data_IF_683212556786
#
_entry.id   IF_683212556786
#
_cell.length_a   1.000
_cell.length_b   1.000
_cell.length_c   1.000
_cell.angle_alpha   90.00
_cell.angle_beta   90.00
_cell.angle_gamma   90.00
#
_symmetry.space_group_name_H-M   'P 1'
#
loop_
_entity.id
_entity.type
_entity.pdbx_description
1 polymer ?
#
# COMPACT_ATOMS: atom_id res chain seq x y z
N UNK A 1 -43.84 -0.04 45.85
CA UNK A 1 -43.33 0.89 45.10
C UNK A 1 -41.67 1.86 45.33
N UNK A 2 -41.86 2.42 45.65
CA UNK A 2 -40.77 3.48 46.60
C UNK A 2 -39.33 3.01 46.90
N UNK A 3 -39.27 1.64 47.51
CA UNK A 3 -37.91 0.72 47.54
C UNK A 3 -37.26 0.58 46.27
N UNK A 4 -38.23 -0.07 45.24
CA UNK A 4 -37.91 -0.74 43.95
C UNK A 4 -37.03 0.28 42.89
N UNK A 5 -37.57 1.93 42.95
CA UNK A 5 -37.09 2.55 42.29
C UNK A 5 -35.68 3.10 42.52
N UNK A 6 -35.15 2.93 44.24
CA UNK A 6 -34.30 3.62 44.61
C UNK A 6 -33.20 2.39 44.34
N UNK A 7 -33.30 1.02 44.40
CA UNK A 7 -32.46 0.17 43.80
C UNK A 7 -31.88 0.26 42.36
N UNK A 8 -33.03 0.35 41.42
CA UNK A 8 -32.82 0.75 40.25
C UNK A 8 -32.13 2.00 39.29
N UNK A 9 -32.05 2.89 40.29
CA UNK A 9 -31.56 3.84 40.27
C UNK A 9 -30.15 3.62 40.76
N UNK A 10 -29.84 3.09 41.87
CA UNK A 10 -28.41 2.89 42.08
C UNK A 10 -27.80 2.34 41.30
N UNK A 11 -28.28 0.99 40.31
CA UNK A 11 -27.80 0.21 39.44
C UNK A 11 -27.47 0.69 38.26
N UNK A 12 -27.65 1.69 37.73
CA UNK A 12 -28.04 2.94 36.67
C UNK A 12 -26.71 3.73 36.87
N UNK A 13 -26.41 4.28 38.38
CA UNK A 13 -25.27 4.95 38.48
C UNK A 13 -24.02 4.16 38.79
N UNK A 14 -24.06 2.92 39.07
CA UNK A 14 -23.20 1.73 39.39
C UNK A 14 -22.51 1.73 38.29
N UNK A 15 -23.70 1.52 37.06
CA UNK A 15 -23.10 1.41 35.59
C UNK A 15 -21.79 3.12 35.37
N UNK A 16 -22.83 3.69 35.36
CA UNK A 16 -22.52 5.04 34.65
C UNK A 16 -20.76 5.08 35.45
N UNK A 17 -20.79 4.92 36.74
CA UNK A 17 -19.11 4.98 37.67
C UNK A 17 -18.24 4.16 37.20
N UNK A 18 -18.64 3.08 36.40
CA UNK A 18 -17.53 1.97 35.45
C UNK A 18 -16.97 2.67 34.05
N UNK A 19 -18.23 3.55 33.78
CA UNK A 19 -18.02 3.57 32.39
C UNK A 19 -16.60 5.23 32.32
N UNK A 20 -17.07 6.01 33.40
CA UNK A 20 -16.29 7.29 33.54
C UNK A 20 -14.77 7.45 33.62
N UNK A 21 -14.35 6.20 34.76
CA UNK A 21 -12.69 6.39 34.93
C UNK A 21 -12.00 6.28 33.40
N UNK A 22 -12.29 5.21 32.24
CA UNK A 22 -11.78 5.76 31.07
C UNK A 22 -11.65 7.05 30.27
N UNK A 23 -12.69 7.38 30.32
CA UNK A 23 -13.26 8.87 29.57
C UNK A 23 -12.55 9.58 30.45
N UNK A 24 -12.24 9.95 31.80
CA UNK A 24 -11.31 10.62 32.47
C UNK A 24 -10.12 10.79 32.33
N UNK A 25 -9.22 9.35 32.44
CA UNK A 25 -7.99 9.03 31.76
C UNK A 25 -7.44 9.83 30.75
N UNK A 26 -8.31 9.59 29.49
CA UNK A 26 -8.28 9.96 28.57
C UNK A 26 -8.27 11.28 28.22
N UNK A 27 -9.23 11.89 29.10
CA UNK A 27 -9.50 13.28 28.81
C UNK A 27 -8.04 14.47 29.44
N UNK A 28 -7.99 13.21 30.79
CA UNK A 28 -6.30 13.85 31.55
C UNK A 28 -5.01 13.67 30.70
N UNK A 29 -4.99 12.88 29.77
CA UNK A 29 -3.75 12.21 29.18
C UNK A 29 -4.06 13.76 27.89
N UNK A 30 -4.73 13.71 26.77
CA UNK A 30 -5.11 14.78 26.39
C UNK A 30 -4.72 16.16 26.84
N UNK A 31 -5.03 16.69 27.82
CA UNK A 31 -4.82 18.01 28.72
C UNK A 31 -3.47 18.28 29.30
N UNK A 32 -3.11 17.36 29.37
CA UNK A 32 -1.65 16.98 29.82
C UNK A 32 -0.77 16.76 29.09
N UNK A 33 -0.77 16.74 27.16
CA UNK A 33 0.24 16.31 26.47
C UNK A 33 0.29 17.55 26.39
N UNK A 34 1.95 18.05 26.34
CA UNK A 34 2.34 19.25 26.04
C UNK A 34 2.15 19.31 24.01
N UNK A 35 2.70 18.35 23.00
CA UNK A 35 2.44 18.54 22.09
C UNK A 35 1.27 18.65 21.38
N UNK A 36 0.06 18.52 22.11
CA UNK A 36 -0.95 18.52 21.73
C UNK A 36 -1.49 20.37 21.76
N UNK A 37 -0.56 20.85 22.94
CA UNK A 37 -1.04 22.36 22.83
C UNK A 37 -1.01 23.39 21.11
N UNK A 38 -0.04 22.53 20.62
CA UNK A 38 0.26 23.51 18.94
C UNK A 38 -0.24 22.38 18.05
N UNK A 39 -0.85 21.31 18.19
CA UNK A 39 -1.20 20.00 16.92
C UNK A 39 -2.48 19.93 17.70
N UNK A 40 -2.73 18.82 16.59
CA UNK A 40 -4.54 18.50 17.08
C UNK A 40 -4.61 17.28 17.37
N UNK A 41 -5.40 16.41 17.69
CA UNK A 41 -6.21 14.99 17.67
C UNK A 41 -7.47 15.00 17.60
N UNK A 42 -7.65 14.05 16.64
CA UNK A 42 -9.06 13.16 16.87
C UNK A 42 -9.33 11.81 17.22
N UNK A 43 -10.29 11.75 18.24
CA UNK A 43 -9.73 10.24 18.83
C UNK A 43 -12.11 9.51 18.83
N UNK A 44 -11.73 8.79 18.10
CA UNK A 44 -13.10 7.96 18.55
C UNK A 44 -12.59 6.74 18.44
N UNK A 45 -13.67 6.07 20.21
CA UNK A 45 -13.51 4.74 20.75
C UNK A 45 -14.48 4.20 20.94
N UNK A 46 -14.90 2.85 20.32
CA UNK A 46 -16.09 2.47 20.42
C UNK A 46 -16.00 0.73 21.11
N UNK A 47 -16.54 0.31 21.73
CA UNK A 47 -16.52 -1.06 22.26
C UNK A 47 -17.80 -1.71 22.04
N UNK A 48 -17.85 -2.90 20.66
CA UNK A 48 -17.95 -3.41 19.97
C UNK A 48 -18.98 -4.45 20.16
N UNK A 49 -18.89 -5.03 21.57
CA UNK A 49 -19.25 -6.14 22.41
C UNK A 49 -20.60 -5.71 23.12
N UNK A 50 -20.26 -4.35 23.68
CA UNK A 50 -21.13 -3.94 24.34
C UNK A 50 -22.42 -2.49 23.29
N UNK A 51 -21.78 -2.42 22.34
CA UNK A 51 -22.14 -1.62 21.34
C UNK A 51 -22.56 0.03 21.40
N UNK A 52 -21.61 0.41 22.44
CA UNK A 52 -21.59 1.66 22.32
C UNK A 52 -20.62 2.44 22.15
N UNK A 53 -20.58 3.77 21.98
CA UNK A 53 -19.64 4.76 22.38
C UNK A 53 -18.86 5.05 23.47
N UNK A 54 -17.66 4.52 23.38
CA UNK A 54 -17.14 4.96 24.73
C UNK A 54 -16.55 6.24 25.26
N UNK A 55 -16.01 6.97 24.04
CA UNK A 55 -15.13 8.42 23.89
C UNK A 55 -15.49 8.70 22.43
N UNK A 56 -15.18 9.99 22.17
CA UNK A 56 -15.19 10.92 21.62
C UNK A 56 -14.41 12.22 21.37
N UNK A 57 -13.66 12.19 20.38
CA UNK A 57 -12.82 14.03 20.75
C UNK A 57 -12.54 14.11 19.35
N UNK A 58 -13.34 15.54 18.82
CA UNK A 58 -13.32 16.08 17.58
C UNK A 58 -13.63 14.98 16.39
N UNK A 59 -13.90 14.03 17.40
CA UNK A 59 -14.10 12.57 15.86
C UNK A 59 -15.11 13.32 14.88
N UNK A 60 -15.52 14.47 14.77
CA UNK A 60 -16.52 14.73 13.20
C UNK A 60 -15.31 15.36 12.00
N UNK A 61 -14.96 15.87 12.72
CA UNK A 61 -13.58 17.08 12.43
C UNK A 61 -12.86 16.41 11.21
N UNK A 62 -12.28 17.14 10.20
CA UNK A 62 -11.44 16.43 9.40
C UNK A 62 -9.89 16.23 9.20
N UNK A 63 -9.36 15.35 8.86
CA UNK A 63 -8.18 15.18 9.43
C UNK A 63 -7.61 14.78 7.78
N UNK A 64 -6.16 14.51 7.57
CA UNK A 64 -5.72 14.05 6.52
C UNK A 64 -5.43 12.73 7.25
N UNK A 65 -5.91 11.03 6.77
CA UNK A 65 -5.55 10.08 7.71
C UNK A 65 -4.45 9.44 7.62
N UNK A 66 -3.37 9.88 6.73
CA UNK A 66 -2.39 9.08 6.14
C UNK A 66 -2.46 7.54 6.08
N UNK A 67 -1.50 6.30 6.16
CA UNK A 67 -2.02 4.92 5.68
C UNK A 67 -3.05 4.47 6.31
N UNK A 68 -3.66 4.90 7.73
CA UNK A 68 -4.79 4.71 8.08
C UNK A 68 -5.77 4.39 6.49
N UNK A 69 -5.97 5.22 6.10
CA UNK A 69 -6.56 5.23 4.44
C UNK A 69 -6.73 3.58 3.63
N UNK A 70 -5.90 3.30 3.98
CA UNK A 70 -5.84 1.74 3.58
C UNK A 70 -7.02 0.70 4.18
N UNK A 71 -7.68 0.78 5.60
CA UNK A 71 -8.65 0.24 6.04
C UNK A 71 -9.78 0.94 5.47
N UNK A 72 -9.89 1.97 4.76
CA UNK A 72 -11.06 2.04 3.83
C UNK A 72 -11.30 0.97 2.23
N UNK A 73 -10.15 1.29 2.11
CA UNK A 73 -9.39 0.82 0.45
C UNK A 73 -9.83 -1.11 0.82
N UNK A 74 -8.67 -1.36 1.69
CA UNK A 74 -9.11 -2.84 2.01
C UNK A 74 -10.42 -3.43 2.42
N UNK A 75 -11.01 -2.36 3.36
CA UNK A 75 -12.48 -3.11 3.27
C UNK A 75 -13.69 -3.16 2.38
N UNK A 76 -13.37 -2.29 1.19
CA UNK A 76 -14.17 -1.97 0.77
C UNK A 76 -13.56 -3.04 -0.71
N UNK A 77 -12.35 -3.14 -0.54
CA UNK A 77 -11.73 -4.17 -1.70
C UNK A 77 -12.22 -5.60 -1.38
N UNK A 78 -12.60 -6.05 0.29
CA UNK A 78 -12.81 -7.15 0.78
C UNK A 78 -14.29 -7.60 0.13
N UNK A 79 -15.06 -6.07 0.20
CA UNK A 79 -16.72 -6.20 0.26
C UNK A 79 -17.23 -6.76 -1.50
N UNK A 80 -16.08 -5.79 -1.78
CA UNK A 80 -16.78 -5.48 -3.79
C UNK A 80 -16.19 -6.59 -4.25
N UNK A 81 -15.04 -6.84 -4.15
CA UNK A 81 -13.86 -7.52 -4.55
C UNK A 81 -14.14 -9.44 -4.50
N UNK A 82 -14.28 -9.66 -3.10
CA UNK A 82 -14.07 -10.77 -2.39
C UNK A 82 -12.62 -11.27 -2.46
N UNK A 83 -12.33 -12.03 -1.27
CA UNK A 83 -11.03 -12.63 -0.87
C UNK A 83 -10.77 -13.77 -2.16
N UNK A 84 -11.32 -13.88 -3.04
CA UNK A 84 -10.83 -15.06 -4.40
C UNK A 84 -10.39 -13.99 -5.74
N UNK A 85 -10.81 -12.60 -5.57
CA UNK A 85 -9.81 -11.74 -6.45
C UNK A 85 -8.72 -12.28 -6.78
N UNK A 86 -8.38 -11.99 -7.62
CA UNK A 86 -6.90 -12.56 -8.36
C UNK A 86 -6.62 -11.21 -9.54
N UNK A 87 -5.24 -10.42 -9.07
CA UNK A 87 -4.43 -8.86 -10.20
C UNK A 87 -3.60 -10.36 -10.50
N UNK A 88 -3.86 -10.24 -12.31
CA UNK A 88 -3.53 -10.90 -13.23
C UNK A 88 -2.38 -9.90 -14.30
N UNK A 89 -1.40 -10.89 -14.41
CA UNK A 89 -0.69 -10.04 -16.07
C UNK A 89 -0.44 -11.50 -16.79
N UNK A 90 -1.26 -11.58 -17.81
CA UNK A 90 -1.67 -11.94 -18.80
C UNK A 90 -0.53 -12.45 -20.47
N UNK A 91 -0.61 -13.48 -20.74
CA UNK A 91 0.72 -13.42 -21.86
C UNK A 91 0.05 -14.06 -22.87
N UNK A 92 -0.36 -13.75 -23.60
CA UNK A 92 -0.44 -14.24 -25.18
C UNK A 92 -0.07 -13.64 -26.70
N UNK A 93 -0.83 -14.36 -27.64
CA UNK A 93 -0.37 -14.11 -29.24
C UNK A 93 -1.26 -14.10 -29.94
N UNK A 94 -1.40 -13.08 -31.36
CA UNK A 94 -2.30 -13.47 -32.30
C UNK A 94 -1.03 -13.98 -33.25
N UNK A 95 -1.80 -14.67 -34.42
CA UNK A 95 -1.26 -14.89 -35.75
C UNK A 95 -0.75 -16.43 -35.84
N UNK A 96 0.45 -16.81 -36.36
CA UNK A 96 0.72 -18.10 -36.60
C UNK A 96 2.36 -18.42 -36.25
N UNK A 97 2.87 -19.21 -35.47
CA UNK A 97 4.14 -20.06 -35.36
C UNK A 97 4.78 -20.72 -36.56
N UNK A 98 5.90 -20.48 -37.26
CA UNK A 98 6.24 -21.11 -38.42
C UNK A 98 6.71 -22.13 -38.11
N UNK A 99 7.33 -23.49 -38.77
CA UNK A 99 8.28 -24.54 -38.32
C UNK A 99 9.73 -23.75 -37.56
N UNK A 100 9.92 -23.14 -38.09
CA UNK A 100 11.57 -22.71 -37.73
C UNK A 100 11.16 -21.60 -36.63
N UNK A 101 10.16 -21.22 -35.88
CA UNK A 101 9.73 -21.14 -34.69
C UNK A 101 9.61 -19.11 -34.77
N UNK A 102 9.27 -18.69 -36.19
CA UNK A 102 8.43 -17.38 -36.03
C UNK A 102 7.91 -16.95 -35.69
N UNK A 103 7.21 -15.79 -34.71
CA UNK A 103 5.41 -15.63 -34.91
C UNK A 103 5.44 -14.59 -36.00
N UNK A 104 4.42 -15.05 -36.78
CA UNK A 104 4.05 -13.98 -37.39
C UNK A 104 2.87 -13.28 -37.04
N UNK A 105 2.98 -12.54 -36.33
CA UNK A 105 2.15 -11.55 -35.44
C UNK A 105 2.61 -11.03 -34.46
N UNK A 106 1.69 -10.70 -33.21
CA UNK A 106 2.03 -9.40 -32.34
C UNK A 106 1.98 -10.91 -30.84
N UNK A 107 3.20 -10.62 -30.05
CA UNK A 107 3.33 -11.36 -28.39
C UNK A 107 2.49 -10.05 -27.88
N UNK A 108 1.46 -10.36 -27.13
CA UNK A 108 0.93 -9.35 -26.15
C UNK A 108 1.00 -9.98 -24.99
N UNK A 109 1.39 -8.86 -23.85
CA UNK A 109 1.30 -8.80 -22.47
C UNK A 109 0.07 -7.94 -21.43
N UNK A 110 -0.56 -8.83 -20.77
CA UNK A 110 -1.64 -7.56 -20.62
C UNK A 110 -1.71 -7.33 -19.50
N UNK A 111 -1.54 -6.38 -18.77
CA UNK A 111 -1.71 -5.92 -17.32
C UNK A 111 -2.77 -5.62 -16.56
N UNK A 112 -2.97 -6.50 -15.62
CA UNK A 112 -4.04 -6.20 -14.58
C UNK A 112 -4.07 -5.73 -13.37
N UNK A 113 -2.69 -4.78 -13.28
CA UNK A 113 -1.93 -3.92 -11.59
C UNK A 113 -1.40 -4.94 -11.06
N UNK A 114 -0.89 -6.31 -11.30
CA UNK A 114 -0.39 -7.25 -10.00
C UNK A 114 0.73 -6.60 -9.52
N UNK A 115 0.07 -5.86 -8.18
CA UNK A 115 1.36 -5.26 -7.55
C UNK A 115 2.61 -6.23 -6.94
N UNK A 116 2.27 -7.55 -6.63
CA UNK A 116 3.39 -8.73 -6.55
C UNK A 116 4.10 -9.51 -7.35
N UNK A 117 3.58 -8.92 -8.71
CA UNK A 117 5.00 -9.26 -9.98
C UNK A 117 5.93 -8.81 -9.99
N UNK A 118 6.95 -9.80 -9.56
CA UNK A 118 8.18 -10.26 -9.39
C UNK A 118 9.14 -10.75 -10.51
N UNK A 119 10.28 -10.28 -10.88
CA UNK A 119 11.21 -10.85 -11.55
C UNK A 119 11.09 -12.67 -12.00
N UNK A 120 10.88 -12.94 -10.89
CA UNK A 120 10.68 -14.86 -11.10
C UNK A 120 9.72 -14.89 -12.18
N UNK A 121 8.08 -14.12 -11.69
CA UNK A 121 7.39 -14.38 -12.42
C UNK A 121 7.75 -13.92 -13.85
N UNK A 122 8.18 -12.51 -14.34
CA UNK A 122 8.33 -12.27 -15.73
C UNK A 122 9.82 -13.58 -16.46
N UNK A 123 10.43 -14.20 -15.60
CA UNK A 123 11.18 -14.94 -15.87
C UNK A 123 10.30 -16.23 -16.44
N UNK A 124 9.13 -16.89 -15.89
CA UNK A 124 8.38 -17.68 -16.45
C UNK A 124 7.49 -17.19 -17.86
N UNK A 125 7.10 -16.10 -17.76
CA UNK A 125 6.80 -15.32 -19.08
C UNK A 125 7.50 -15.55 -19.86
N UNK A 126 8.55 -15.53 -20.05
CA UNK A 126 9.77 -15.32 -20.93
C UNK A 126 9.95 -16.55 -21.23
N UNK A 127 10.04 -18.11 -20.67
CA UNK A 127 10.07 -19.09 -20.82
C UNK A 127 8.81 -19.80 -21.24
N UNK A 128 7.41 -19.23 -21.04
CA UNK A 128 6.51 -19.68 -21.49
C UNK A 128 6.31 -19.12 -23.42
N UNK A 129 7.32 -17.93 -23.68
CA UNK A 129 7.67 -17.95 -24.93
C UNK A 129 8.35 -19.05 -25.54
N UNK A 130 9.41 -19.13 -24.99
CA UNK A 130 10.76 -20.02 -25.56
C UNK A 130 9.98 -20.94 -25.56
N UNK A 131 9.35 -22.24 -24.45
CA UNK A 131 8.54 -23.46 -24.29
C UNK A 131 7.63 -23.31 -25.77
N UNK A 132 6.81 -22.33 -26.08
CA UNK A 132 5.60 -22.30 -27.31
C UNK A 132 6.47 -22.53 -28.47
N UNK A 133 7.47 -22.26 -28.51
CA UNK A 133 8.62 -22.80 -29.81
C UNK A 133 8.76 -21.64 -30.49
N UNK A 134 8.35 -20.57 -30.13
CA UNK A 134 8.82 -19.10 -30.45
C UNK A 134 10.25 -18.71 -29.96
N UNK A 135 11.09 -18.30 -31.92
CA UNK A 135 12.42 -17.73 -31.26
C UNK A 135 12.61 -16.54 -32.26
N UNK A 136 11.24 -16.58 -32.73
CA UNK A 136 11.64 -14.38 -33.46
C UNK A 136 10.06 -14.28 -33.43
N UNK A 137 10.12 -13.13 -33.11
CA UNK A 137 9.07 -12.04 -33.27
C UNK A 137 8.64 -10.69 -34.57
N UNK A 138 8.31 -11.52 -35.51
CA UNK A 138 8.18 -10.44 -36.70
C UNK A 138 7.27 -8.98 -36.68
N UNK A 139 6.42 -9.47 -35.73
CA UNK A 139 5.75 -7.90 -35.49
C UNK A 139 6.32 -7.24 -34.49
N UNK A 140 5.46 -7.19 -33.18
CA UNK A 140 5.81 -6.72 -31.93
C UNK A 140 5.78 -7.39 -30.70
N UNK A 141 6.18 -7.07 -29.60
CA UNK A 141 6.20 -7.28 -28.17
C UNK A 141 5.28 -5.93 -27.87
N UNK A 142 3.80 -6.41 -27.47
CA UNK A 142 2.72 -5.24 -27.58
C UNK A 142 2.32 -5.25 -25.47
N UNK A 143 2.77 -4.36 -25.19
CA UNK A 143 2.36 -4.14 -23.59
C UNK A 143 0.91 -3.25 -23.79
N UNK A 144 0.26 -4.18 -23.02
CA UNK A 144 -1.51 -3.69 -22.82
C UNK A 144 -1.42 -3.10 -21.21
N UNK A 145 -1.61 -1.80 -21.56
CA UNK A 145 -1.74 -0.96 -19.94
C UNK A 145 -3.14 -0.50 -20.15
N UNK A 146 -3.63 -0.44 -21.11
CA UNK A 146 -5.37 0.49 -21.09
C UNK A 146 -6.17 0.15 -19.50
N UNK A 147 -6.11 -0.89 -18.97
CA UNK A 147 -7.05 -0.99 -17.70
C UNK A 147 -6.99 0.26 -17.29
N UNK A 148 -5.49 1.23 -16.71
CA UNK A 148 -5.86 2.22 -16.31
C UNK A 148 -5.52 3.77 -17.49
N UNK A 149 -6.05 4.99 -16.87
CA UNK A 149 -5.36 5.73 -17.56
C UNK A 149 -3.86 6.42 -18.10
N UNK A 150 -3.69 7.85 -18.39
CA UNK A 150 -2.04 7.73 -18.68
C UNK A 150 -1.52 8.45 -17.28
N UNK A 151 -2.04 8.64 -16.19
CA UNK A 151 -1.89 9.51 -15.01
C UNK A 151 -0.81 8.03 -14.03
N UNK A 152 0.37 8.69 -14.13
CA UNK A 152 1.15 7.54 -13.70
C UNK A 152 1.55 8.00 -12.15
N UNK A 153 1.25 9.02 -11.49
CA UNK A 153 1.76 9.54 -10.51
C UNK A 153 0.27 9.95 -9.79
N UNK A 154 0.28 9.54 -8.61
CA UNK A 154 -0.92 9.93 -7.75
C UNK A 154 -1.20 11.61 -7.56
N UNK A 155 -2.97 11.84 -7.35
CA UNK A 155 -2.88 12.91 -7.05
C UNK A 155 -2.48 13.29 -5.83
N UNK A 156 -2.36 14.47 -5.54
CA UNK A 156 -1.52 15.18 -4.65
C UNK A 156 -0.38 14.27 -3.90
N UNK A 157 0.38 13.26 -4.74
CA UNK A 157 1.53 13.00 -4.19
C UNK A 157 2.49 14.39 -4.24
N UNK A 158 3.56 14.10 -3.56
CA UNK A 158 4.64 14.93 -2.83
C UNK A 158 5.55 14.91 -4.15
N UNK A 159 6.28 15.58 -5.37
CA UNK A 159 7.24 15.64 -6.29
C UNK A 159 8.21 15.20 -5.81
N UNK A 160 8.51 15.22 -4.79
CA UNK A 160 10.28 14.85 -3.62
C UNK A 160 9.79 13.74 -3.06
N UNK A 161 9.06 13.29 -3.29
CA UNK A 161 8.73 11.81 -2.65
C UNK A 161 9.57 10.97 -3.61
N UNK A 162 9.89 10.82 -4.64
CA UNK A 162 10.44 9.97 -5.41
C UNK A 162 12.38 10.42 -5.46
N UNK A 163 13.28 9.80 -5.27
CA UNK A 163 13.24 8.43 -5.81
C UNK A 163 12.69 7.03 -4.72
N UNK A 164 11.80 7.75 -4.00
CA UNK A 164 11.69 6.47 -2.35
C UNK A 164 10.79 5.46 -3.69
N UNK A 165 11.45 4.19 -3.00
CA UNK A 165 10.63 2.71 -3.30
C UNK A 165 8.66 3.07 -2.65
N UNK A 166 8.41 3.59 -1.64
CA UNK A 166 7.48 3.84 -1.26
C UNK A 166 6.57 4.28 -2.04
N UNK A 167 6.90 5.08 -3.08
CA UNK A 167 6.02 5.61 -4.23
C UNK A 167 6.49 5.23 -5.75
N UNK A 168 6.12 4.21 -5.97
CA UNK A 168 6.61 4.51 -7.60
C UNK A 168 5.57 4.66 -8.61
N UNK A 169 5.92 4.80 -10.04
CA UNK A 169 4.78 5.27 -10.76
C UNK A 169 4.32 3.98 -11.15
N UNK A 170 2.86 5.06 -10.95
CA UNK A 170 1.87 3.49 -11.02
C UNK A 170 1.51 2.74 -12.36
N UNK A 171 1.32 1.31 -12.82
CA UNK A 171 0.98 0.77 -14.14
C UNK A 171 0.26 -0.44 -14.02
N UNK A 172 -0.79 -0.56 -14.94
CA UNK A 172 -1.29 -2.01 -14.53
C UNK A 172 -0.33 -3.07 -15.34
N UNK A 173 1.61 -2.46 -16.14
CA UNK A 173 2.41 -3.44 -15.50
C UNK A 173 3.26 -3.15 -14.76
N UNK A 174 3.39 -3.82 -13.43
CA UNK A 174 4.29 -3.42 -12.84
C UNK A 174 5.63 -4.58 -12.79
N UNK A 175 7.03 -4.04 -12.56
CA UNK A 175 7.86 -5.28 -12.39
C UNK A 175 8.53 -4.80 -10.55
N UNK A 176 8.70 -6.00 -10.12
CA UNK A 176 9.38 -5.59 -8.47
C UNK A 176 9.33 -4.45 -8.04
N UNK A 177 7.59 -4.18 -8.26
CA UNK A 177 7.12 -3.04 -7.33
C UNK A 177 7.70 -1.88 -8.24
N UNK A 178 7.85 -1.33 -9.42
CA UNK A 178 8.57 -0.80 -9.84
C UNK A 178 9.51 -0.01 -9.71
N UNK A 179 10.83 -1.02 -8.83
CA UNK A 179 11.75 -0.33 -8.57
C UNK A 179 12.80 -1.11 -8.58
N UNK A 180 14.16 -1.00 -8.07
CA UNK A 180 15.48 -1.82 -8.40
C UNK A 180 15.89 -1.82 -7.02
N UNK A 181 17.20 -2.82 -6.95
CA UNK A 181 17.77 -3.06 -5.80
C UNK A 181 19.25 -2.65 -5.88
N UNK A 182 20.10 -1.81 -5.49
CA UNK A 182 21.02 -1.83 -6.04
C UNK A 182 21.89 -2.07 -4.69
N UNK A 183 22.82 -3.41 -4.48
CA UNK A 183 23.54 -3.61 -3.83
C UNK A 183 25.01 -3.30 -4.51
N UNK A 184 25.54 -2.29 -3.02
CA UNK A 184 26.91 -1.76 -3.40
C UNK A 184 27.80 -2.56 -2.45
N UNK A 185 29.09 -3.10 -2.98
CA UNK A 185 30.19 -3.87 -2.18
C UNK A 185 30.98 -3.57 -2.13
N UNK A 186 31.67 -2.87 -0.95
CA UNK A 186 32.99 -2.66 -1.07
C UNK A 186 34.47 -4.09 -1.79
N UNK A 187 34.94 -3.26 -2.05
CA UNK A 187 36.08 -3.74 -2.20
C UNK A 187 37.92 -3.23 -1.75
N UNK A 188 38.56 -3.08 -2.59
CA UNK A 188 40.25 -2.97 -1.80
C UNK A 188 40.21 -1.65 -2.23
N UNK A 189 40.95 -1.22 -1.05
CA UNK A 189 40.80 0.43 -0.39
C UNK A 189 41.29 1.50 -1.29
N UNK A 190 40.43 2.27 -1.77
CA UNK A 190 40.73 3.02 -2.60
C UNK A 190 39.75 2.64 -4.10
N UNK A 191 39.80 1.89 -4.09
CA UNK A 191 39.03 1.54 -5.52
C UNK A 191 37.70 1.28 -5.55
N UNK A 192 37.14 1.53 -6.79
CA UNK A 192 35.40 1.49 -7.22
C UNK A 192 34.96 0.45 -6.76
N UNK A 193 33.85 -0.04 -5.95
CA UNK A 193 32.89 -0.70 -5.05
C UNK A 193 32.24 -1.41 -6.18
N UNK A 194 32.00 -3.03 -6.00
CA UNK A 194 31.18 -3.62 -6.99
C UNK A 194 29.75 -3.34 -6.94
N UNK A 195 29.05 -3.06 -8.15
CA UNK A 195 27.60 -2.72 -8.10
C UNK A 195 26.75 -3.70 -8.59
N UNK A 196 25.90 -4.25 -7.77
CA UNK A 196 24.59 -5.56 -8.60
C UNK A 196 23.57 -4.92 -8.41
N UNK A 197 22.55 -4.42 -9.59
CA UNK A 197 21.05 -4.52 -9.66
C UNK A 197 20.20 -5.09 -9.94
N UNK A 198 19.31 -5.66 -9.36
CA UNK A 198 18.20 -6.33 -9.68
C UNK A 198 16.92 -5.77 -9.74
N UNK A 199 16.00 -5.78 -10.47
CA UNK A 199 16.47 -6.92 -11.92
C UNK A 199 17.24 -6.56 -12.73
N UNK A 200 18.06 -7.14 -13.65
CA UNK A 200 18.78 -7.02 -14.51
C UNK A 200 18.29 -6.37 -15.55
N UNK A 201 18.18 -5.30 -16.37
CA UNK A 201 17.66 -4.56 -17.51
C UNK A 201 18.74 -3.56 -17.97
N UNK A 202 18.25 -3.41 -19.66
CA UNK A 202 18.71 -2.11 -20.14
C UNK A 202 17.94 -0.86 -20.26
N UNK A 203 17.19 -0.48 -19.40
CA UNK A 203 16.32 0.22 -18.97
C UNK A 203 17.07 1.22 -18.05
N UNK A 204 18.02 1.16 -17.44
CA UNK A 204 18.41 1.82 -16.47
C UNK A 204 20.00 2.32 -16.89
N UNK A 205 20.94 2.97 -16.06
CA UNK A 205 22.40 2.95 -16.18
C UNK A 205 22.85 3.48 -14.90
N UNK A 206 23.99 2.54 -14.91
CA UNK A 206 24.62 2.98 -13.61
C UNK A 206 26.17 3.41 -13.45
N UNK A 207 25.83 5.21 -12.77
CA UNK A 207 27.05 5.86 -12.73
C UNK A 207 27.60 6.02 -11.21
N UNK A 208 28.36 4.60 -11.45
CA UNK A 208 29.52 4.51 -10.34
C UNK A 208 31.06 5.33 -9.91
N UNK A 209 30.72 6.41 -9.15
CA UNK A 209 31.99 7.03 -8.57
C UNK A 209 32.01 7.18 -7.36
N UNK A 210 31.19 6.08 -6.57
CA UNK A 210 31.74 5.81 -5.20
C UNK A 210 33.44 5.16 -5.08
N UNK A 211 34.20 5.45 -3.74
CA UNK A 211 34.84 4.99 -3.57
C UNK A 211 35.24 3.66 -2.24
N UNK A 212 35.88 2.60 -2.46
CA UNK A 212 35.60 1.89 -1.22
C UNK A 212 36.75 2.36 -0.28
N UNK A 213 36.52 2.16 1.14
CA UNK A 213 37.38 2.91 2.63
C UNK A 213 37.93 4.27 2.19
N UNK A 214 37.71 5.00 1.97
CA UNK A 214 38.06 5.88 1.56
C UNK A 214 37.36 7.21 2.33
N UNK A 215 37.64 7.72 3.86
CA UNK A 215 37.05 8.27 4.46
C UNK A 215 36.94 10.07 3.42
N UNK A 216 37.53 10.55 2.57
CA UNK A 216 37.66 11.71 1.97
C UNK A 216 36.62 11.98 1.05
N UNK A 217 36.30 10.73 0.51
CA UNK A 217 35.51 10.48 -0.17
C UNK A 217 33.74 11.16 0.26
N UNK A 218 33.56 11.56 1.53
CA UNK A 218 32.35 11.67 2.10
C UNK A 218 31.23 10.47 2.82
N UNK A 219 29.74 10.63 2.94
CA UNK A 219 29.10 9.71 3.00
C UNK A 219 28.31 9.24 1.90
N UNK A 220 28.85 7.45 1.37
CA UNK A 220 27.68 6.93 0.77
C UNK A 220 26.58 7.17 0.13
N UNK A 221 26.22 7.68 -0.39
CA UNK A 221 24.59 8.31 -1.49
C UNK A 221 24.51 7.23 -2.48
N UNK A 222 23.29 6.82 -2.64
CA UNK A 222 22.95 6.20 -4.11
C UNK A 222 21.70 6.38 -4.09
N UNK A 223 21.57 6.88 -5.35
CA UNK A 223 20.05 8.03 -5.81
C UNK A 223 19.85 7.77 -7.11
N UNK A 224 18.62 8.26 -7.73
CA UNK A 224 18.22 8.30 -9.26
C UNK A 224 18.34 9.64 -9.84
N UNK A 225 19.22 10.02 -11.02
CA UNK A 225 18.51 11.35 -11.58
C UNK A 225 16.90 11.94 -11.75
N UNK A 226 16.21 11.71 -10.49
CA UNK A 226 14.76 11.87 -10.36
C UNK A 226 14.00 13.46 -11.15
N UNK A 227 15.40 14.38 -11.01
CA UNK A 227 14.37 15.78 -10.73
C UNK A 227 14.53 16.01 -12.37
N UNK A 228 15.14 15.03 -13.54
CA UNK A 228 14.93 15.38 -14.69
C UNK A 228 14.06 13.85 -15.47
N UNK A 229 13.44 13.00 -14.57
CA UNK A 229 13.08 11.90 -14.57
C UNK A 229 13.70 10.96 -15.21
N UNK A 230 14.96 10.87 -15.45
CA UNK A 230 16.09 10.08 -15.62
C UNK A 230 16.05 8.89 -14.82
N UNK A 231 16.78 7.60 -15.46
CA UNK A 231 16.70 6.37 -14.95
C UNK A 231 18.71 6.59 -14.94
N UNK A 232 19.43 6.94 -14.52
CA UNK A 232 20.69 6.85 -14.52
C UNK A 232 20.52 6.65 -12.61
N UNK A 233 21.10 5.81 -11.99
CA UNK A 233 21.64 5.22 -10.92
C UNK A 233 22.61 6.46 -10.23
N UNK A 234 23.08 7.34 -9.52
CA UNK A 234 24.06 7.79 -9.34
C UNK A 234 24.63 7.41 -7.71
N UNK A 235 26.15 6.68 -7.60
CA UNK A 235 26.09 6.14 -6.52
C UNK A 235 27.86 6.93 -6.19
N UNK A 236 27.54 7.60 -4.94
CA UNK A 236 28.94 8.64 -4.68
C UNK A 236 29.69 8.24 -3.23
N UNK A 237 30.39 8.73 -2.92
CA UNK A 237 30.91 8.86 -1.92
C UNK A 237 31.64 7.38 -1.14
N UNK A 238 31.93 6.98 0.23
CA UNK A 238 33.08 6.28 0.71
C UNK A 238 32.04 4.43 0.99
N UNK A 239 32.13 3.81 0.30
CA UNK A 239 31.63 2.43 0.20
C UNK A 239 32.56 1.50 1.81
N UNK A 240 31.93 1.55 2.92
CA UNK A 240 32.53 0.16 3.90
C UNK A 240 32.33 -0.68 4.33
N UNK A 241 30.95 -0.47 4.09
CA UNK A 241 30.36 -2.34 4.37
C UNK A 241 29.36 -2.29 3.06
N UNK A 242 28.61 -3.48 2.98
CA UNK A 242 27.64 -3.82 1.59
C UNK A 242 26.75 -3.26 2.39
N UNK A 243 26.12 -2.74 1.45
CA UNK A 243 24.26 -2.04 1.38
C UNK A 243 23.77 -2.39 0.38
N UNK A 244 22.40 -2.16 0.76
CA UNK A 244 21.54 -2.24 -0.79
C UNK A 244 20.51 -1.52 -0.46
N UNK A 245 20.40 -0.38 -1.80
CA UNK A 245 18.95 0.49 -1.51
C UNK A 245 17.86 0.07 -2.68
N UNK A 246 16.83 0.50 -2.63
CA UNK A 246 16.05 -0.26 -3.18
C UNK A 246 14.91 1.67 -3.37
N UNK A 247 15.32 1.82 -4.63
CA UNK A 247 15.05 3.31 -5.69
C UNK A 247 13.99 2.93 -7.00
N UNK A 248 12.52 3.85 -6.66
CA UNK A 248 11.99 3.75 -7.82
C UNK A 248 12.69 4.03 -9.10
N UNK A 249 11.82 3.36 -10.66
CA UNK A 249 11.94 4.18 -11.54
C UNK A 249 11.31 4.94 -12.15
N UNK A 250 11.59 5.42 -13.19
CA UNK A 250 10.61 6.44 -13.86
C UNK A 250 9.72 5.86 -14.96
N UNK A 251 8.52 5.95 -15.04
CA UNK A 251 7.68 4.83 -16.01
C UNK A 251 8.06 3.55 -15.51
N UNK A 252 7.25 2.56 -14.91
CA UNK A 252 6.87 1.71 -14.31
C UNK A 252 6.81 1.02 -15.89
N UNK A 253 5.47 0.83 -16.73
CA UNK A 253 5.21 0.19 -18.11
C UNK A 253 6.62 0.35 -18.95
N UNK A 254 7.10 1.29 -19.26
CA UNK A 254 8.51 1.11 -20.14
C UNK A 254 9.80 0.03 -18.90
N UNK A 255 9.71 0.46 -17.84
CA UNK A 255 10.33 -0.61 -17.55
C UNK A 255 10.58 -1.94 -17.22
N UNK A 256 9.11 -2.62 -17.19
CA UNK A 256 8.51 -3.56 -17.90
C UNK A 256 8.49 -3.88 -18.91
N UNK A 257 7.66 -3.53 -20.13
CA UNK A 257 7.94 -3.96 -21.57
C UNK A 257 9.83 -3.38 -21.91
N UNK A 258 10.76 -2.97 -21.33
CA UNK A 258 12.16 -3.00 -21.88
C UNK A 258 12.98 -4.04 -21.07
N UNK A 259 12.14 -4.59 -19.79
CA UNK A 259 12.97 -5.54 -18.92
C UNK A 259 12.42 -7.37 -19.43
N UNK A 260 11.35 -6.77 -20.22
CA UNK A 260 10.56 -8.16 -21.10
C UNK A 260 11.10 -8.48 -22.48
N UNK A 261 11.31 -7.32 -22.62
CA UNK A 261 12.18 -7.63 -24.15
C UNK A 261 13.99 -8.55 -23.96
N UNK A 262 14.50 -7.55 -22.67
CA UNK A 262 16.01 -7.93 -22.61
C UNK A 262 15.79 -9.31 -22.29
N UNK A 263 14.77 -9.33 -21.61
CA UNK A 263 14.94 -11.68 -20.73
C UNK A 263 14.54 -12.12 -21.93
N UNK A 264 13.27 -12.02 -23.12
CA UNK A 264 13.45 -13.18 -24.49
C UNK A 264 14.23 -12.67 -24.60
N UNK A 265 15.52 -11.70 -25.51
CA UNK A 265 17.06 -11.81 -25.96
C UNK A 265 17.93 -12.51 -25.11
N UNK A 266 17.83 -12.53 -24.21
CA UNK A 266 18.93 -13.33 -22.73
C UNK A 266 18.73 -14.54 -23.32
N UNK A 267 17.32 -15.10 -23.48
CA UNK A 267 16.89 -16.70 -24.31
C UNK A 267 17.10 -16.71 -25.53
N UNK A 268 17.73 -15.93 -26.61
CA UNK A 268 17.62 -15.86 -27.69
C UNK A 268 16.84 -15.92 -28.58
N UNK A 269 15.87 -15.24 -28.19
CA UNK A 269 14.76 -14.67 -28.97
C UNK A 269 14.80 -13.33 -29.99
N UNK A 270 14.93 -13.07 -30.65
CA UNK A 270 14.75 -11.97 -31.66
C UNK A 270 13.39 -11.52 -31.73
N UNK A 271 13.74 -10.18 -31.31
CA UNK A 271 12.61 -8.85 -30.97
C UNK A 271 13.05 -7.49 -32.52
N UNK A 272 11.21 -7.74 -33.17
CA UNK A 272 11.86 -6.64 -34.41
C UNK A 272 11.26 -5.60 -33.47
N UNK A 273 9.82 -5.78 -33.39
CA UNK A 273 9.83 -3.90 -32.68
C UNK A 273 8.88 -4.14 -31.16
N UNK A 274 8.76 -3.24 -30.27
CA UNK A 274 7.87 -3.16 -29.31
C UNK A 274 7.15 -1.89 -29.48
N UNK A 275 5.90 -2.34 -28.11
CA UNK A 275 4.99 -1.12 -28.38
C UNK A 275 4.00 -1.20 -27.82
N UNK A 276 3.18 -0.21 -27.00
CA UNK A 276 2.12 -0.14 -26.03
C UNK A 276 1.04 -0.25 -27.21
N UNK A 277 -0.30 -0.90 -26.78
CA UNK A 277 -1.49 -1.10 -27.48
C UNK A 277 -2.29 -2.11 -27.10
N UNK A 278 -3.78 -2.30 -27.31
CA UNK A 278 -4.41 -2.87 -26.41
C UNK A 278 -4.07 -4.27 -27.62
N UNK A 279 -4.80 -5.54 -27.42
CA UNK A 279 -4.80 -6.50 -28.30
C UNK A 279 -6.28 -6.10 -29.11
N UNK A 280 -6.34 -6.27 -30.35
CA UNK A 280 -7.73 -5.84 -30.97
C UNK A 280 -8.89 -7.01 -30.66
N UNK A 281 -10.05 -6.11 -30.38
CA UNK A 281 -11.12 -7.31 -30.05
C UNK A 281 -11.70 -8.30 -31.13
N UNK A 282 -11.43 -8.02 -31.70
CA UNK A 282 -11.61 -9.12 -33.16
C UNK A 282 -10.65 -10.09 -33.75
N UNK A 283 -9.02 -9.81 -33.21
CA UNK A 283 -8.01 -10.99 -33.19
C UNK A 283 -8.90 -11.82 -33.03
N UNK A 284 -8.09 -13.08 -33.66
CA UNK A 284 -8.46 -14.30 -32.73
C UNK A 284 -6.36 -14.61 -31.94
N UNK A 285 -7.05 -14.81 -30.70
CA UNK A 285 -5.93 -14.88 -29.58
C UNK A 285 -5.74 -15.93 -28.71
N UNK A 286 -4.40 -16.28 -28.67
CA UNK A 286 -4.23 -17.75 -28.42
C UNK A 286 -2.92 -17.34 -26.73
N UNK A 287 -3.88 -17.90 -26.13
CA UNK A 287 -3.47 -17.60 -23.95
C UNK A 287 -1.83 -18.61 -24.66
N UNK A 288 -0.67 -17.67 -23.83
CA UNK A 288 0.39 -19.03 -23.46
C UNK A 288 0.70 -19.14 -21.99
N UNK A 289 0.41 -17.86 -21.11
CA UNK A 289 0.27 -18.39 -19.67
C UNK A 289 -0.19 -16.98 -19.09
N UNK A 290 -0.15 -17.33 -17.69
CA UNK A 290 -1.09 -16.34 -16.97
C UNK A 290 -0.18 -16.12 -15.31
N UNK A 291 0.18 -15.25 -14.58
CA UNK A 291 0.61 -15.41 -13.70
C UNK A 291 -0.13 -14.13 -12.92
N UNK A 292 -0.82 -14.70 -11.54
CA UNK A 292 -1.79 -14.08 -10.78
C UNK A 292 -1.36 -14.55 -9.25
N UNK A 293 -1.89 -13.11 -8.44
CA UNK A 293 -1.57 -13.35 -7.60
C UNK A 293 -3.01 -12.62 -6.46
N UNK A 294 -3.37 -13.58 -5.54
CA UNK A 294 -4.91 -13.22 -4.80
C UNK A 294 -4.88 -11.91 -4.12
N UNK A 295 -6.06 -11.75 -3.81
CA UNK A 295 -6.14 -10.64 -2.85
C UNK A 295 -5.83 -10.06 -1.65
N UNK A 296 -6.17 -11.52 -0.80
CA UNK A 296 -5.09 -11.76 0.48
C UNK A 296 -3.85 -11.93 0.94
N UNK A 297 -2.64 -11.77 -0.66
CA UNK A 297 -1.28 -11.73 0.13
C UNK A 297 -0.98 -10.09 -0.67
N UNK A 298 -2.11 -9.42 -1.24
CA UNK A 298 -2.06 -8.30 -1.41
C UNK A 298 -2.46 -6.81 -0.34
N UNK A 299 -3.54 -7.73 -0.04
CA UNK A 299 -4.04 -7.11 1.48
C UNK A 299 -3.03 -7.04 2.51
N UNK A 300 -2.30 -8.15 2.80
CA UNK A 300 -1.70 -8.56 4.20
C UNK A 300 -0.49 -7.63 3.67
N UNK A 301 0.44 -7.73 2.80
CA UNK A 301 1.39 -6.64 2.23
C UNK A 301 0.89 -5.21 1.89
N UNK A 302 -0.41 -4.57 1.84
CA UNK A 302 -0.90 -3.22 2.36
C UNK A 302 -1.08 -2.84 3.57
N UNK A 303 -1.31 -3.88 4.41
CA UNK A 303 -1.63 -3.73 6.23
C UNK A 303 -0.52 -4.05 6.89
N UNK A 304 -0.18 -4.99 6.69
CA UNK A 304 1.78 -5.22 7.61
C UNK A 304 2.51 -4.21 7.59
N UNK A 305 2.96 -4.43 6.03
CA UNK A 305 3.88 -3.78 5.73
C UNK A 305 3.81 -2.15 5.21
N UNK A 306 2.48 -1.48 4.94
CA UNK A 306 1.80 -0.33 4.41
C UNK A 306 2.13 -0.10 3.31
N UNK A 307 2.38 -0.85 2.59
CA UNK A 307 2.67 -1.32 1.23
C UNK A 307 1.96 0.13 0.42
N UNK A 308 2.15 0.94 -0.07
CA UNK A 308 1.20 1.85 -0.82
C UNK A 308 1.00 1.51 -2.59
N UNK A 309 1.77 0.58 -2.54
CA UNK A 309 1.50 0.45 -4.86
C UNK A 309 0.03 -1.05 -3.60
N UNK A 310 0.56 -1.78 -2.89
CA UNK A 310 -0.85 -2.89 -3.00
C UNK A 310 -1.81 -2.13 -2.49
N UNK A 311 -1.97 -1.02 -1.99
CA UNK A 311 -3.12 -0.41 -1.59
C UNK A 311 -3.94 0.44 -2.93
N UNK A 312 -2.58 1.11 -3.62
CA UNK A 312 -3.44 1.96 -4.96
C UNK A 312 -3.60 0.26 -6.07
N UNK A 313 -2.73 -0.86 -6.01
CA UNK A 313 -3.42 -1.70 -6.61
C UNK A 313 -5.26 -2.06 -6.33
N UNK A 314 -5.58 -2.61 -5.10
CA UNK A 314 -6.66 -2.44 -4.64
C UNK A 314 -7.41 -1.08 -4.89
N UNK A 315 -7.70 -0.21 -5.27
CA UNK A 315 -8.34 1.00 -5.09
C UNK A 315 -8.30 1.14 -6.47
N UNK A 316 -7.22 0.87 -7.72
CA UNK A 316 -7.86 0.80 -8.58
C UNK A 316 -8.63 -0.51 -9.30
N UNK A 317 -8.62 -1.42 -8.78
CA UNK A 317 -9.74 -2.82 -9.11
C UNK A 317 -10.57 -2.84 -8.97
N UNK A 318 -10.92 -1.83 -7.72
CA UNK A 318 -12.25 -1.46 -7.21
C UNK A 318 -12.91 -0.82 -8.20
N UNK A 319 -12.22 0.42 -8.93
CA UNK A 319 -12.50 1.48 -10.23
C UNK A 319 -13.16 0.36 -11.06
N UNK A 320 -11.96 -0.36 -12.07
CA UNK A 320 -12.19 -1.04 -12.83
C UNK A 320 -13.18 -1.75 -12.81
N UNK A 321 -13.66 -2.91 -11.71
CA UNK A 321 -14.98 -3.01 -11.41
C UNK A 321 -15.99 -2.90 -11.39
N UNK A 322 -15.74 -1.74 -10.81
CA UNK A 322 -17.62 -0.91 -10.67
C UNK A 322 -17.48 -0.19 -11.94
N UNK A 323 -16.75 0.21 -12.97
CA UNK A 323 -16.94 0.97 -13.91
C UNK A 323 -17.03 0.11 -15.41
N UNK A 324 -16.77 -0.84 -15.33
CA UNK A 324 -16.48 -2.13 -16.48
C UNK A 324 -15.78 -1.42 -17.66
N UNK A 325 -14.82 -0.19 -17.35
CA UNK A 325 -14.53 -0.08 -18.81
C UNK A 325 -12.41 0.13 -18.42
N UNK A 326 -12.06 0.31 -19.68
CA UNK A 326 -10.73 1.00 -19.65
C UNK A 326 -10.65 2.08 -19.32
N UNK A 327 -9.53 2.09 -18.73
CA UNK A 327 -8.83 3.70 -18.94
C UNK A 327 -9.45 4.51 -17.24
N UNK A 328 -9.41 3.19 -16.89
CA UNK A 328 -9.34 4.16 -14.91
C UNK A 328 -8.66 4.80 -13.88
N UNK A 329 -9.31 6.56 -14.18
CA UNK A 329 -8.25 7.04 -13.36
C UNK A 329 -8.87 6.59 -12.26
N UNK A 330 -8.70 7.65 -10.95
CA UNK A 330 -8.57 8.19 -9.30
C UNK A 330 -10.26 8.15 -9.41
N UNK A 331 -10.70 8.92 -10.34
CA UNK A 331 -12.23 9.16 -10.06
C UNK A 331 -13.28 8.11 -9.80
N UNK A 332 -12.42 6.86 -11.07
CA UNK A 332 -13.69 5.89 -11.13
C UNK A 332 -13.49 4.90 -9.36
N UNK A 333 -11.78 4.63 -9.74
CA UNK A 333 -11.94 4.63 -8.21
C UNK A 333 -12.49 4.80 -7.05
N UNK A 334 -12.77 6.40 -6.95
CA UNK A 334 -13.22 6.96 -5.80
C UNK A 334 -14.40 6.82 -6.06
N UNK A 335 -15.26 6.53 -6.97
CA UNK A 335 -17.00 6.42 -7.00
C UNK A 335 -17.17 5.29 -6.40
N UNK A 336 -16.07 4.09 -6.50
CA UNK A 336 -16.80 2.88 -5.85
C UNK A 336 -16.50 3.12 -4.53
N UNK A 337 -15.82 3.39 -3.83
CA UNK A 337 -15.46 3.68 -2.32
C UNK A 337 -16.15 4.83 -1.80
N UNK A 338 -16.88 6.00 -2.64
CA UNK A 338 -18.13 6.28 -2.39
C UNK A 338 -19.42 5.85 -2.26
N UNK A 339 -19.49 4.97 -3.31
CA UNK A 339 -20.50 4.03 -3.57
C UNK A 339 -21.10 3.34 -2.29
N UNK A 340 -19.63 2.55 -1.71
CA UNK A 340 -19.14 2.12 -0.71
C UNK A 340 -19.73 2.48 0.73
N UNK A 341 -19.53 3.52 0.73
CA UNK A 341 -19.65 4.42 1.94
C UNK A 341 -21.35 5.26 2.37
N UNK A 342 -22.00 5.42 0.70
CA UNK A 342 -23.15 5.88 1.12
C UNK A 342 -24.03 4.60 1.06
N UNK A 343 -24.07 3.40 0.78
CA UNK A 343 -24.57 2.39 0.81
C UNK A 343 -24.74 0.97 2.07
N UNK A 344 -23.51 1.00 2.01
CA UNK A 344 -23.01 0.21 3.11
C UNK A 344 -22.97 0.86 4.93
N UNK A 345 -22.24 2.12 4.85
CA UNK A 345 -21.79 2.98 5.64
C UNK A 345 -23.13 3.93 6.22
N UNK A 346 -24.29 4.61 5.43
CA UNK A 346 -24.97 5.22 5.50
C UNK A 346 -24.66 6.53 5.15
N UNK A 347 -23.22 6.80 5.08
CA UNK A 347 -21.99 8.30 5.01
C UNK A 347 -22.26 8.82 3.95
N UNK A 348 -22.52 10.19 3.83
CA UNK A 348 -22.91 11.47 3.07
C UNK A 348 -21.34 11.10 2.19
N UNK A 349 -20.72 10.77 1.61
CA UNK A 349 -19.53 11.06 0.63
C UNK A 349 -18.88 12.19 0.61
N UNK A 350 -19.77 13.55 -0.11
CA UNK A 350 -19.79 14.97 -0.15
C UNK A 350 -19.01 15.52 1.29
N UNK A 351 -19.05 14.65 2.33
CA UNK A 351 -18.54 15.50 3.56
C UNK A 351 -16.83 15.17 3.44
N UNK A 352 -16.28 13.78 2.79
CA UNK A 352 -15.01 13.15 2.62
C UNK A 352 -14.54 13.61 1.37
N UNK A 353 -12.99 13.60 1.39
CA UNK A 353 -12.17 13.69 0.51
C UNK A 353 -11.14 12.67 0.41
N UNK A 354 -11.12 11.21 -0.71
CA UNK A 354 -10.33 10.08 -1.16
C UNK A 354 -10.23 10.27 -2.40
N UNK A 355 -8.87 10.78 -2.50
CA UNK A 355 -8.32 10.66 -3.73
C UNK A 355 -7.00 9.58 -4.17
N UNK A 356 -7.14 8.64 -3.46
CA UNK A 356 -5.96 7.76 -3.36
C UNK A 356 -6.20 6.44 -2.62
N UNK A 357 -5.63 5.31 -2.70
CA UNK A 357 -5.97 4.16 -1.83
C UNK A 357 -5.06 4.09 -0.72
N UNK A 358 -3.49 4.59 -1.13
CA UNK A 358 -3.01 4.78 0.25
C UNK A 358 -2.68 5.50 1.68
N UNK A 359 -3.28 6.49 1.15
CA UNK A 359 -3.47 7.37 1.82
C UNK A 359 -2.29 8.76 1.84
N UNK A 360 -1.68 8.57 0.99
CA UNK A 360 -0.35 9.37 0.64
C UNK A 360 -0.59 11.24 0.10
N UNK A 361 -1.65 11.21 -0.11
CA UNK A 361 -2.09 12.34 -0.99
C UNK A 361 -2.47 13.08 0.01
N UNK A 362 -1.93 14.30 -0.08
CA UNK A 362 -2.05 15.59 1.02
C UNK A 362 -3.49 16.26 0.66
N UNK A 363 -4.00 15.24 -0.18
CA UNK A 363 -5.73 15.77 -0.41
C UNK A 363 -6.59 14.96 0.02
N UNK A 364 -6.07 13.68 0.85
CA UNK A 364 -7.51 12.80 1.41
C UNK A 364 -7.81 13.25 3.07
N UNK A 365 -9.14 13.21 2.74
CA UNK A 365 -9.57 14.08 4.45
C UNK A 365 -10.86 13.58 4.67
N UNK A 366 -10.67 12.80 5.89
CA UNK A 366 -11.96 11.70 7.21
C UNK A 366 -11.69 12.40 8.14
N UNK A 367 -12.70 11.78 8.70
CA UNK A 367 -13.20 11.95 9.97
C UNK A 367 -12.80 10.83 10.98
N UNK A 368 -12.26 10.72 12.10
CA UNK A 368 -12.19 9.14 12.72
C UNK A 368 -13.82 8.82 13.22
N UNK A 369 -14.90 9.46 13.30
CA UNK A 369 -16.12 8.81 13.15
C UNK A 369 -16.41 7.95 11.92
N UNK A 370 -15.98 8.85 10.87
CA UNK A 370 -15.76 8.03 9.29
C UNK A 370 -15.28 6.47 9.58
N UNK A 371 -14.13 6.44 9.71
CA UNK A 371 -13.13 5.43 10.03
C UNK A 371 -13.57 4.42 10.99
N UNK A 372 -14.11 4.80 12.07
CA UNK A 372 -14.61 4.08 13.03
C UNK A 372 -16.00 3.39 12.34
N UNK A 373 -16.61 4.14 11.49
CA UNK A 373 -18.00 3.06 10.73
C UNK A 373 -17.79 2.05 10.02
N UNK A 374 -16.44 2.10 9.21
CA UNK A 374 -15.02 1.11 8.88
C UNK A 374 -14.52 0.12 9.40
N UNK A 375 -14.35 0.25 10.87
CA UNK A 375 -13.99 -0.34 11.44
C UNK A 375 -15.00 -1.50 12.00
N UNK A 376 -16.15 -0.90 12.17
CA UNK A 376 -16.95 -1.45 12.66
C UNK A 376 -17.98 -2.28 11.84
N UNK A 377 -17.81 -1.80 10.47
CA UNK A 377 -18.42 -2.46 9.27
C UNK A 377 -17.87 -4.07 9.10
N UNK A 378 -16.57 -4.06 9.15
CA UNK A 378 -15.68 -5.09 9.09
C UNK A 378 -16.00 -5.81 10.27
N UNK A 379 -16.36 -5.48 11.73
CA UNK A 379 -16.32 -6.54 12.72
C UNK A 379 -17.67 -7.07 12.22
N UNK A 380 -18.81 -6.57 11.84
CA UNK A 380 -19.83 -6.92 11.95
C UNK A 380 -20.32 -8.00 10.54
N UNK A 381 -19.00 -8.55 10.13
CA UNK A 381 -19.02 -9.24 8.58
C UNK A 381 -17.73 -9.98 8.36
N UNK A 382 -18.14 -11.43 8.93
CA UNK A 382 -17.22 -12.42 9.33
C UNK A 382 -16.36 -12.68 8.34
N UNK A 383 -16.57 -12.43 7.52
CA UNK A 383 -16.04 -13.27 5.56
C UNK A 383 -14.83 -11.74 5.36
N UNK A 384 -15.68 -10.77 5.71
CA UNK A 384 -14.20 -9.73 5.75
C UNK A 384 -13.44 -9.48 6.97
N UNK A 385 -14.25 -9.69 8.21
CA UNK A 385 -13.59 -9.41 9.54
C UNK A 385 -12.01 -9.97 9.60
N UNK A 386 -12.46 -11.24 9.11
CA UNK A 386 -11.23 -12.46 9.49
C UNK A 386 -10.22 -12.44 9.01
N UNK A 387 -9.97 -11.98 7.64
CA UNK A 387 -8.69 -11.95 6.91
C UNK A 387 -8.52 -10.35 7.10
N UNK A 388 -9.34 -9.15 7.25
CA UNK A 388 -8.51 -8.18 6.98
C UNK A 388 -8.48 -7.57 8.96
N UNK A 389 -8.53 -8.71 10.08
CA UNK A 389 -7.88 -8.82 11.19
C UNK A 389 -6.59 -9.42 11.07
N UNK A 390 -6.58 -10.53 10.67
CA UNK A 390 -5.02 -11.04 10.23
C UNK A 390 -4.09 -10.25 9.78
N UNK A 391 -4.69 -9.82 8.31
CA UNK A 391 -3.47 -8.59 8.01
C UNK A 391 -3.33 -7.52 8.48
N UNK A 392 -3.58 -6.62 9.72
CA UNK A 392 -3.26 -6.25 10.52
C UNK A 392 -1.87 -6.23 11.50
N UNK A 393 -0.87 -4.88 11.38
CA UNK A 393 0.04 -5.60 12.07
C UNK A 393 -0.46 -5.54 13.69
N UNK A 394 0.79 -6.16 14.29
CA UNK A 394 0.24 -6.62 15.95
C UNK A 394 1.14 -6.09 16.77
N UNK A 395 1.09 -4.96 17.69
CA UNK A 395 2.01 -4.76 18.88
C UNK A 395 3.05 -5.45 19.39
N UNK A 396 4.39 -4.90 18.94
CA UNK A 396 5.17 -5.95 20.00
C UNK A 396 5.56 -6.89 18.76
N UNK A 397 4.91 -7.03 18.09
CA UNK A 397 5.12 -8.51 17.38
C UNK A 397 5.54 -8.59 15.93
N UNK A 398 4.58 -7.83 14.93
CA UNK A 398 5.13 -7.64 13.61
C UNK A 398 4.49 -6.79 12.99
N UNK A 399 4.96 -6.29 11.96
CA UNK A 399 4.81 -5.86 10.79
C UNK A 399 4.75 -3.87 10.98
N UNK A 400 4.50 -2.85 10.62
CA UNK A 400 4.57 -1.69 11.35
C UNK A 400 4.75 -1.51 12.88
N UNK A 401 3.87 -2.41 13.86
CA UNK A 401 3.50 -2.22 15.15
C UNK A 401 4.84 -3.37 16.25
N UNK A 402 5.57 -3.74 15.57
CA UNK A 402 6.91 -4.81 16.00
C UNK A 402 7.83 -4.15 16.89
N UNK A 403 7.84 -2.98 16.96
CA UNK A 403 8.93 -2.10 17.75
C UNK A 403 8.35 -1.30 18.79
N UNK A 404 6.82 -1.25 19.08
CA UNK A 404 5.95 -0.72 19.54
C UNK A 404 5.10 -1.45 20.73
N UNK A 405 4.62 -0.64 21.58
CA UNK A 405 3.89 -1.37 23.08
C UNK A 405 4.75 -2.63 23.05
N UNK A 406 5.81 -3.37 23.34
CA UNK A 406 6.63 -4.29 23.84
C UNK A 406 6.19 -4.81 25.12
N UNK A 407 5.72 -4.09 25.69
CA UNK A 407 5.26 -5.21 27.03
C UNK A 407 3.91 -4.41 27.68
N UNK A 408 3.43 -4.94 28.61
CA UNK A 408 2.10 -3.96 29.29
C UNK A 408 0.95 -5.03 28.84
N UNK A 409 -0.27 -4.43 28.35
CA UNK A 409 -1.40 -5.08 28.07
C UNK A 409 -2.01 -4.71 26.60
N UNK A 410 -1.39 -3.81 25.76
CA UNK A 410 -1.26 -3.87 24.98
C UNK A 410 -0.52 -4.71 23.60
N UNK A 411 0.49 -5.15 24.60
CA UNK A 411 1.57 -6.12 23.98
C UNK A 411 0.76 -7.62 23.42
N UNK A 412 1.12 -7.71 22.23
CA UNK A 412 0.33 -8.84 21.72
C UNK A 412 -1.44 -8.75 21.69
N UNK A 413 -1.73 -7.72 21.46
CA UNK A 413 -3.56 -7.37 21.92
C UNK A 413 -3.73 -6.44 21.14
N UNK A 414 -3.03 -5.26 20.31
CA UNK A 414 -3.47 -4.36 19.62
C UNK A 414 -3.17 -5.11 18.36
N UNK A 415 -4.37 -4.92 17.60
CA UNK A 415 -3.93 -5.30 16.22
C UNK A 415 -4.43 -4.13 14.72
N UNK A 416 -3.43 -3.16 15.14
CA UNK A 416 -4.31 -1.65 14.54
C UNK A 416 -2.97 -1.48 13.13
N UNK A 417 -3.66 -0.43 12.40
CA UNK A 417 -2.98 0.21 11.06
C UNK A 417 -2.39 1.11 11.60
N UNK A 418 -1.06 1.37 11.25
CA UNK A 418 -0.34 2.79 11.26
C UNK A 418 -0.39 3.86 10.15
N UNK A 419 -0.44 5.44 10.51
CA UNK A 419 -0.30 5.80 9.46
C UNK A 419 0.90 7.36 9.72
N UNK A 420 1.73 7.68 8.91
CA UNK A 420 2.46 8.50 8.73
C UNK A 420 2.76 9.12 7.55
N UNK A 421 2.79 10.87 7.66
CA UNK A 421 3.14 11.16 6.47
C UNK A 421 3.20 12.51 7.46
N UNK A 422 3.86 13.76 6.24
CA UNK A 422 4.76 14.86 7.21
C UNK A 422 3.58 15.44 7.65
N UNK A 423 4.00 15.70 9.45
CA UNK A 423 3.12 16.52 10.01
C UNK A 423 1.83 15.64 10.32
N UNK A 424 1.71 14.60 10.04
CA UNK A 424 0.90 13.59 10.62
C UNK A 424 1.05 12.39 10.90
N UNK A 425 0.44 11.82 12.27
CA UNK A 425 0.78 10.19 12.64
C UNK A 425 -0.76 9.88 13.13
N UNK A 426 -1.27 8.36 12.97
CA UNK A 426 -2.48 8.04 12.61
C UNK A 426 -2.56 6.88 13.13
N UNK A 427 -3.16 6.00 14.28
CA UNK A 427 -3.14 4.30 14.37
C UNK A 427 -4.91 4.36 14.65
N UNK A 428 -5.24 3.21 13.97
CA UNK A 428 -6.70 2.48 14.17
C UNK A 428 -6.54 1.01 13.92
N UNK A 429 -7.71 0.78 14.71
CA UNK A 429 -8.09 -0.68 14.33
C UNK A 429 -8.33 -1.46 15.98
N UNK A 430 -8.44 -2.57 16.73
CA UNK A 430 -8.81 -3.11 17.75
C UNK A 430 -7.73 -3.34 18.81
N UNK A 431 -8.29 -3.48 19.57
CA UNK A 431 -7.98 -4.29 21.24
C UNK A 431 -8.96 -4.57 22.38
N UNK A 432 -8.53 -6.09 22.84
CA UNK A 432 -9.51 -6.54 23.77
C UNK A 432 -9.17 -6.02 24.93
N UNK A 433 -10.22 -5.60 25.92
CA UNK A 433 -10.09 -5.02 27.08
C UNK A 433 -9.55 -6.24 27.87
N UNK A 434 -9.36 -5.89 29.22
CA UNK A 434 -9.44 -6.79 30.49
C UNK A 434 -10.61 -7.29 31.00
N UNK A 435 -11.74 -7.05 30.75
CA UNK A 435 -13.58 -7.86 30.53
C UNK A 435 -13.56 -8.60 29.76
N UNK A 436 -12.81 -8.99 28.64
CA UNK A 436 -12.52 -9.25 27.26
C UNK A 436 -14.11 -8.50 25.94
N UNK A 437 -13.81 -7.63 26.30
CA UNK A 437 -14.73 -6.97 25.33
C UNK A 437 -14.16 -6.70 24.19
N UNK A 438 -14.68 -6.21 22.99
CA UNK A 438 -13.83 -6.14 21.77
C UNK A 438 -13.63 -4.93 21.35
N UNK A 439 -12.51 -3.70 21.71
CA UNK A 439 -12.87 -2.27 21.29
C UNK A 439 -12.03 -1.57 19.53
N UNK A 440 -13.09 -1.07 19.00
CA UNK A 440 -12.34 -0.37 18.25
C UNK A 440 -12.05 0.93 18.66
N UNK A 441 -10.77 1.11 18.01
CA UNK A 441 -10.18 2.64 17.80
C UNK A 441 -9.75 3.43 16.72
N UNK A 442 -10.06 4.96 16.71
CA UNK A 442 -9.08 5.25 16.30
C UNK A 442 -8.46 6.40 16.58
N UNK A 443 -7.43 7.29 15.88
CA UNK A 443 -6.25 7.92 16.51
C UNK A 443 -5.76 8.73 15.51
N UNK A 444 -6.08 9.92 15.24
CA UNK A 444 -5.52 11.00 14.25
C UNK A 444 -4.85 12.06 14.70
N UNK A 445 -3.54 12.39 14.87
CA UNK A 445 -2.41 13.69 14.90
C UNK A 445 -2.33 14.48 13.97
N UNK A 446 -2.65 15.36 13.82
CA UNK A 446 -2.02 16.18 12.97
C UNK A 446 -1.47 17.67 13.27
N UNK A 447 -0.70 17.96 12.49
CA UNK A 447 0.11 19.45 12.67
C UNK A 447 1.45 18.94 14.08
N UNK A 448 1.84 17.81 13.71
CA UNK A 448 2.76 17.05 15.04
C UNK A 448 4.08 17.78 13.94
N UNK A 449 5.09 18.31 14.93
CA UNK A 449 6.46 18.64 14.55
C UNK A 449 7.45 16.84 14.62
N UNK A 450 7.16 16.01 15.66
CA UNK A 450 7.51 15.23 16.27
C UNK A 450 6.93 13.94 16.36
N UNK A 451 7.22 13.01 15.29
CA UNK A 451 6.55 11.81 15.11
C UNK A 451 6.41 10.67 16.34
N UNK A 452 7.57 10.68 17.30
CA UNK A 452 7.70 9.97 18.16
C UNK A 452 7.00 10.31 19.55
N UNK A 453 6.16 11.77 19.95
CA UNK A 453 5.63 11.93 20.68
C UNK A 453 4.20 11.54 20.29
N UNK A 454 3.78 11.84 19.32
CA UNK A 454 2.49 11.31 18.54
C UNK A 454 2.18 9.64 19.18
N UNK A 455 2.86 8.89 18.87
CA UNK A 455 3.62 7.70 18.50
C UNK A 455 3.28 7.30 19.81
N UNK A 456 4.37 7.67 21.06
CA UNK A 456 3.84 7.38 22.21
C UNK A 456 2.60 7.63 23.19
N UNK A 457 1.90 8.89 22.73
CA UNK A 457 0.87 9.71 22.86
C UNK A 457 -0.30 7.80 22.77
N UNK A 458 -0.56 7.69 21.36
CA UNK A 458 -1.01 6.65 20.91
C UNK A 458 -1.01 5.52 21.74
N UNK A 459 0.33 4.91 22.22
CA UNK A 459 0.66 4.37 22.59
C UNK A 459 -0.23 3.62 24.40
N UNK A 460 -0.04 5.14 24.53
CA UNK A 460 -0.18 5.38 26.12
C UNK A 460 -2.08 4.90 26.12
N UNK A 461 -2.31 5.21 25.12
CA UNK A 461 -4.08 5.47 25.48
C UNK A 461 -4.05 3.95 24.55
N UNK A 462 -3.31 3.35 23.80
CA UNK A 462 -3.71 1.59 23.87
C UNK A 462 -3.36 0.83 24.95
N UNK A 463 -2.60 1.40 25.59
CA UNK A 463 -2.56 0.54 27.27
C UNK A 463 -3.27 1.16 27.96
N UNK A 464 -4.37 1.97 28.07
CA UNK A 464 -5.50 2.43 28.78
C UNK A 464 -6.67 1.57 27.92
N UNK A 465 -7.11 1.43 27.03
CA UNK A 465 -8.00 0.70 26.24
C UNK A 465 -7.92 -0.56 26.67
N UNK A 466 -6.89 -1.08 26.42
CA UNK A 466 -6.47 -2.79 26.59
C UNK A 466 -6.74 -3.07 28.74
N UNK A 467 -6.90 -2.05 29.68
CA UNK A 467 -7.24 -2.03 30.76
C UNK A 467 -8.58 -2.77 30.80
#
# INVERSE_FOLDING_TARGET
MKRTCLLSLCLFLAIIIKAQPLAEHLEHLINHTDFLENSEVGISVYNLTQKKQVYAYQDTKLYRPASIEKIITSVTALHDLGTEYRFRTQLSYTGTITPDGILKGDLYVNGGFDPEFMEEDMDKLAAAVYDAGIRAIDDSVTADVSMTDSVHWGTGWAWDDTPEAFQPYLSPLMLNRGCVNITVTPGQNGYTPKVKVIPESDYYRIDNKAVSHSPSAGRLKITRDWISNGNTFRIRGNATKACTETLNVYSSKDFFLQTFCYKLQKQGIQINSKRFGACPEEAEVIALTEISHNLDSVLHRALKKSDNLNAEAMFYALGAEKAKKKGIGFQDAQKAIYHFMKWQLERAPHHYKIVDGSGVSMYNYISPSLMMAYLKYAYHHTEIYKPFYDALPIAGIDGTLQYRMKKGKAFNNVHAKTGTVTGVSSLAGYVKNSAGDMIAFVIINQNILNGKDARNFQDKICELLAQ
#
